data_IF_234207236210
#
_entry.id   IF_234207236210
#
_cell.length_a   1.000
_cell.length_b   1.000
_cell.length_c   1.000
_cell.angle_alpha   90.00
_cell.angle_beta   90.00
_cell.angle_gamma   90.00
#
_symmetry.space_group_name_H-M   'P 1'
#
loop_
_entity.id
_entity.type
_entity.pdbx_description
1 polymer ?
#
# COMPACT_ATOMS: atom_id res chain seq x y z
N UNK A 1 -50.33 -15.43 0.11
CA UNK A 1 -48.85 -15.43 -1.36
C UNK A 1 -48.28 -14.38 -0.88
N UNK A 2 -47.12 -14.61 -0.01
CA UNK A 2 -46.09 -14.05 0.17
C UNK A 2 -45.07 -14.52 -0.56
N UNK A 3 -44.59 -13.72 -1.51
CA UNK A 3 -43.78 -13.52 -2.68
C UNK A 3 -42.26 -13.20 -1.63
N UNK A 4 -41.90 -14.10 -1.27
CA UNK A 4 -40.28 -13.66 -0.41
C UNK A 4 -38.97 -13.19 -1.77
N UNK A 5 -38.87 -12.29 -1.83
CA UNK A 5 -37.70 -11.87 -2.65
C UNK A 5 -36.26 -11.86 -1.97
N UNK A 6 -36.07 -13.34 -2.16
CA UNK A 6 -34.86 -13.62 -2.02
C UNK A 6 -33.78 -12.40 -2.55
N UNK A 7 -33.19 -11.88 -2.23
CA UNK A 7 -32.01 -10.91 -2.47
C UNK A 7 -31.04 -11.69 -2.10
N UNK A 8 -30.60 -12.22 -3.00
CA UNK A 8 -29.78 -12.82 -4.04
C UNK A 8 -28.02 -11.30 -3.94
N UNK A 9 -27.93 -11.76 -2.46
CA UNK A 9 -26.55 -10.32 -2.54
C UNK A 9 -25.35 -11.64 -3.12
N UNK A 10 -25.18 -11.52 -4.35
CA UNK A 10 -24.22 -12.06 -4.74
C UNK A 10 -22.78 -11.42 -4.70
N UNK A 11 -22.25 -12.73 -3.73
CA UNK A 11 -20.94 -12.49 -3.11
C UNK A 11 -19.55 -12.01 -3.84
N UNK A 12 -19.48 -11.52 -3.74
CA UNK A 12 -18.56 -10.24 -4.75
C UNK A 12 -16.93 -11.63 -3.66
N UNK A 13 -16.27 -12.72 -4.69
CA UNK A 13 -15.46 -12.81 -4.05
C UNK A 13 -14.30 -11.86 -4.24
N UNK A 14 -13.11 -11.02 -3.76
CA UNK A 14 -12.52 -10.61 -3.59
C UNK A 14 -11.41 -11.30 -4.16
N UNK A 15 -10.61 -10.97 -5.44
CA UNK A 15 -9.28 -11.44 -6.20
C UNK A 15 -8.29 -11.15 -5.18
N UNK A 16 -7.30 -12.24 -5.00
CA UNK A 16 -5.72 -11.35 -4.04
C UNK A 16 -4.95 -10.90 -5.42
N UNK A 17 -4.92 -11.42 -6.19
CA UNK A 17 -4.08 -10.21 -7.24
C UNK A 17 -4.26 -9.45 -7.88
N UNK A 18 -5.27 -9.09 -8.02
CA UNK A 18 -6.39 -7.33 -8.60
C UNK A 18 -5.81 -6.61 -6.95
N UNK A 19 -6.25 -6.80 -5.86
CA UNK A 19 -5.51 -6.10 -5.08
C UNK A 19 -4.42 -5.63 -5.05
N UNK A 20 -3.36 -6.89 -4.95
CA UNK A 20 -1.82 -6.71 -4.76
C UNK A 20 -1.80 -5.72 -6.48
N UNK A 21 -2.12 -5.87 -7.68
CA UNK A 21 -2.08 -5.62 -8.68
C UNK A 21 -2.35 -4.03 -8.22
N UNK A 22 -3.42 -3.56 -7.85
CA UNK A 22 -4.06 -2.17 -7.44
C UNK A 22 -2.98 -1.62 -6.34
N UNK A 23 -1.97 -2.46 -5.47
CA UNK A 23 -1.41 -1.56 -4.50
C UNK A 23 -0.13 -1.33 -5.24
N UNK A 24 0.14 -1.64 -6.47
CA UNK A 24 1.28 -1.60 -7.08
C UNK A 24 0.83 -0.84 -8.57
N UNK A 25 -0.04 0.26 -8.82
CA UNK A 25 -0.26 0.95 -9.70
C UNK A 25 -0.33 1.73 -8.80
N UNK A 26 -1.19 2.12 -7.34
CA UNK A 26 -1.16 3.12 -6.57
C UNK A 26 -1.26 2.74 -5.22
N UNK A 27 -0.45 3.19 -4.22
CA UNK A 27 -0.34 3.04 -2.95
C UNK A 27 -1.56 3.41 -2.37
N UNK A 28 -1.83 2.46 -1.32
CA UNK A 28 -3.10 1.86 -0.90
C UNK A 28 -4.69 1.58 -1.94
N UNK A 29 -3.94 1.18 -3.28
CA UNK A 29 -4.68 0.64 -3.91
C UNK A 29 -5.85 -0.78 -3.86
N UNK A 30 -4.68 -1.35 -3.50
CA UNK A 30 -5.45 -2.73 -2.98
C UNK A 30 -5.95 -2.53 -1.54
N UNK A 31 -6.28 -1.84 -0.70
CA UNK A 31 -6.52 -1.66 0.46
C UNK A 31 -8.44 -1.03 0.03
N UNK A 32 -8.15 0.02 -0.76
CA UNK A 32 -9.07 0.71 -1.40
C UNK A 32 -10.30 -0.01 -2.21
N UNK A 33 -9.40 -1.43 -3.02
CA UNK A 33 -10.34 -2.26 -3.43
C UNK A 33 -11.20 -3.38 -2.22
N UNK A 34 -10.22 -3.71 -1.27
CA UNK A 34 -10.58 -4.95 -0.42
C UNK A 34 -12.01 -3.77 0.85
N UNK A 35 -12.14 -2.50 0.37
CA UNK A 35 -12.90 -1.87 1.24
C UNK A 35 -12.06 -1.58 2.77
N UNK A 36 -10.53 -1.32 2.90
CA UNK A 36 -10.05 -0.73 4.30
C UNK A 36 -9.56 0.10 4.09
N UNK A 37 -10.87 1.31 4.08
CA UNK A 37 -10.62 2.77 3.61
C UNK A 37 -9.59 3.19 5.17
N UNK A 38 -9.48 2.84 6.25
CA UNK A 38 -8.67 3.19 7.11
C UNK A 38 -6.99 3.10 7.04
N UNK A 39 -6.54 1.80 6.22
CA UNK A 39 -5.82 1.33 5.89
C UNK A 39 -4.92 1.75 4.75
N UNK A 40 -5.95 2.03 3.68
CA UNK A 40 -5.37 3.22 2.31
C UNK A 40 -5.50 4.43 2.80
N UNK A 41 -5.83 4.80 3.98
CA UNK A 41 -5.68 6.41 4.51
C UNK A 41 -3.87 6.22 5.04
N UNK A 42 -4.01 5.52 5.73
CA UNK A 42 -2.58 5.36 6.53
C UNK A 42 -1.19 5.18 5.32
N UNK A 43 -1.55 4.33 4.58
CA UNK A 43 -0.79 3.35 3.15
C UNK A 43 -0.58 5.04 2.31
N UNK A 44 -1.59 6.01 1.95
CA UNK A 44 -1.47 7.23 1.09
C UNK A 44 -0.96 7.99 2.24
N UNK A 45 -0.82 8.45 3.28
CA UNK A 45 -0.29 9.11 4.26
C UNK A 45 0.90 8.94 4.24
N UNK A 46 1.70 8.04 4.76
CA UNK A 46 3.05 7.50 4.74
C UNK A 46 3.90 8.15 3.40
N UNK A 47 3.04 7.29 2.16
CA UNK A 47 3.68 7.68 0.91
C UNK A 47 3.79 9.03 0.88
N UNK A 48 2.71 9.45 0.70
CA UNK A 48 2.83 11.42 0.36
C UNK A 48 3.46 11.66 1.21
N UNK A 49 3.89 11.95 2.78
CA UNK A 49 4.98 11.93 3.41
C UNK A 49 6.63 11.83 2.36
N UNK A 50 6.37 10.31 2.47
CA UNK A 50 7.58 9.94 2.25
C UNK A 50 8.24 10.51 0.52
N UNK A 51 7.35 10.83 0.00
CA UNK A 51 7.52 11.49 -1.55
C UNK A 51 8.03 12.79 -1.28
N UNK A 52 7.35 13.65 -0.80
CA UNK A 52 7.74 15.19 -0.26
C UNK A 52 8.44 15.18 0.53
N UNK A 53 9.33 14.19 1.41
CA UNK A 53 10.67 14.50 1.68
C UNK A 53 12.08 13.93 0.71
N UNK A 54 11.03 13.70 -0.23
CA UNK A 54 12.51 12.87 -1.35
C UNK A 54 12.42 14.28 -2.26
N UNK A 55 11.67 14.57 -2.39
CA UNK A 55 11.54 15.89 -3.33
C UNK A 55 12.37 16.72 -2.33
N UNK A 56 11.76 17.34 -1.60
CA UNK A 56 12.75 18.44 -0.72
C UNK A 56 14.07 18.13 -0.69
N UNK A 57 14.40 16.86 -0.57
CA UNK A 57 15.78 16.56 -0.24
C UNK A 57 16.54 16.48 -1.57
N UNK A 58 15.91 15.77 -2.53
CA UNK A 58 16.31 16.13 -4.49
C UNK A 58 16.64 17.53 -4.06
N UNK A 59 15.72 18.83 -4.26
CA UNK A 59 15.71 19.93 -4.92
C UNK A 59 16.98 20.60 -3.91
N UNK A 60 16.91 20.66 -2.35
CA UNK A 60 18.30 20.55 -1.48
C UNK A 60 19.36 20.12 -1.82
N UNK A 61 19.64 18.81 -2.61
CA UNK A 61 21.05 19.10 -3.25
C UNK A 61 21.20 19.07 -4.34
N UNK A 62 20.28 19.59 -5.30
CA UNK A 62 20.43 20.61 -6.15
C UNK A 62 21.19 21.65 -6.02
N UNK A 63 20.09 22.21 -5.07
CA UNK A 63 20.61 23.64 -4.65
C UNK A 63 22.02 23.72 -4.41
N UNK A 64 22.37 23.40 -3.80
CA UNK A 64 24.20 22.81 -2.55
C UNK A 64 24.95 22.31 -3.99
N UNK A 65 24.79 22.09 -4.75
CA UNK A 65 25.40 21.44 -5.90
C UNK A 65 25.41 22.51 -7.03
N UNK A 66 24.62 23.17 -7.39
CA UNK A 66 24.75 24.75 -7.82
C UNK A 66 25.70 25.56 -7.23
N UNK A 67 25.64 25.66 -6.00
CA UNK A 67 26.19 26.92 -4.62
C UNK A 67 27.69 26.33 -5.19
N UNK A 68 28.42 25.23 -4.73
CA UNK A 68 29.61 24.41 -4.71
C UNK A 68 29.85 24.72 -6.39
N UNK A 69 29.23 24.54 -7.45
CA UNK A 69 29.85 25.32 -9.26
C UNK A 69 29.86 26.67 -8.89
N UNK A 70 28.93 27.28 -8.54
CA UNK A 70 29.17 28.90 -8.36
C UNK A 70 30.00 29.55 -7.52
N UNK A 71 31.04 28.94 -6.54
CA UNK A 71 31.55 29.68 -5.51
C UNK A 71 32.94 29.20 -5.99
N UNK A 72 33.99 30.43 -5.99
CA UNK A 72 35.46 30.40 -6.18
C UNK A 72 36.28 29.81 -5.11
N UNK A 73 35.36 30.24 -3.83
CA UNK A 73 36.06 29.80 -2.47
C UNK A 73 36.06 28.68 -2.04
N UNK A 74 37.80 28.10 -2.36
CA UNK A 74 37.45 26.35 -2.23
C UNK A 74 36.62 25.78 -0.57
N UNK A 75 37.34 26.81 0.40
CA UNK A 75 36.69 26.44 1.85
C UNK A 75 34.51 26.04 1.85
N UNK A 76 34.18 27.47 0.65
CA UNK A 76 32.66 27.24 0.69
C UNK A 76 31.93 26.30 0.00
N UNK A 77 33.14 26.21 -1.18
CA UNK A 77 32.93 25.06 -1.86
C UNK A 77 32.88 23.36 -1.50
N UNK A 78 33.72 23.18 -0.23
CA UNK A 78 33.88 22.31 0.32
C UNK A 78 32.50 21.81 1.04
N UNK A 79 32.18 23.15 1.63
CA UNK A 79 30.55 23.10 2.78
C UNK A 79 29.79 22.60 1.95
N UNK A 80 29.52 23.10 0.67
CA UNK A 80 27.99 22.88 -0.51
C UNK A 80 28.52 21.85 -1.13
N UNK A 81 29.59 21.13 -1.27
CA UNK A 81 29.71 19.59 -1.65
C UNK A 81 29.60 18.79 -0.78
N UNK A 82 29.44 19.00 0.43
CA UNK A 82 29.44 18.46 2.11
C UNK A 82 27.64 18.54 2.25
N UNK A 83 27.18 19.32 2.15
CA UNK A 83 25.80 19.29 1.98
C UNK A 83 25.04 18.89 1.03
N UNK A 84 25.54 19.13 -0.11
CA UNK A 84 24.89 18.22 -1.38
C UNK A 84 24.77 17.19 -1.32
N UNK A 85 25.79 15.96 -0.87
CA UNK A 85 26.03 15.18 -0.37
C UNK A 85 25.06 14.43 0.50
N UNK A 86 25.28 15.19 1.69
CA UNK A 86 24.13 14.70 2.65
C UNK A 86 22.70 14.65 2.57
N UNK A 87 22.46 15.63 1.39
CA UNK A 87 21.20 15.23 1.05
C UNK A 87 20.59 14.35 0.35
N UNK A 88 21.83 14.01 -0.56
CA UNK A 88 21.89 13.28 -1.16
C UNK A 88 21.51 11.92 -1.11
N UNK A 89 22.13 11.69 0.67
CA UNK A 89 21.83 10.37 1.20
C UNK A 89 20.99 10.43 1.77
N UNK A 90 20.16 11.09 2.05
CA UNK A 90 18.61 11.64 2.31
C UNK A 90 17.60 10.79 1.92
N UNK A 91 18.08 11.66 0.20
CA UNK A 91 17.07 11.45 -0.95
C UNK A 91 16.97 9.74 -0.71
N UNK A 92 18.53 8.96 -1.10
CA UNK A 92 18.40 7.68 -1.10
C UNK A 92 18.04 6.66 -0.46
N UNK A 93 17.72 7.31 1.08
CA UNK A 93 17.19 6.68 1.79
C UNK A 93 15.58 6.93 2.20
N UNK A 94 15.01 7.77 1.66
CA UNK A 94 13.72 8.21 1.50
C UNK A 94 13.25 7.68 -0.05
N UNK A 95 13.86 7.04 -0.65
CA UNK A 95 13.31 5.59 -2.13
C UNK A 95 13.58 4.24 -1.53
N UNK A 96 14.55 4.30 -0.40
CA UNK A 96 14.54 2.36 0.39
C UNK A 96 13.15 2.77 0.95
N UNK A 97 12.53 3.58 1.90
CA UNK A 97 11.56 3.83 2.66
C UNK A 97 10.16 3.74 1.57
N UNK A 98 10.42 4.40 0.45
CA UNK A 98 9.39 4.18 -0.65
C UNK A 98 8.88 2.90 -0.87
N UNK A 99 9.97 2.53 -1.07
CA UNK A 99 9.84 0.94 -1.72
C UNK A 99 9.97 -0.30 -0.89
N UNK A 100 10.03 -0.13 0.35
CA UNK A 100 9.58 -0.67 1.35
C UNK A 100 8.30 -0.73 1.77
N UNK A 101 8.06 0.48 1.81
CA UNK A 101 6.44 0.89 2.35
C UNK A 101 5.31 0.25 1.48
N UNK A 102 5.95 0.58 -0.09
CA UNK A 102 4.81 0.33 -1.37
C UNK A 102 4.85 -1.26 -1.09
N UNK A 103 5.71 -1.83 -0.62
CA UNK A 103 6.06 -3.72 -1.21
C UNK A 103 5.38 -3.89 0.24
N UNK A 104 5.26 -3.48 1.29
CA UNK A 104 4.02 -3.94 2.46
C UNK A 104 3.13 -3.91 2.13
N UNK A 105 2.45 -2.95 2.02
CA UNK A 105 1.33 -2.66 1.19
C UNK A 105 0.81 -3.19 0.08
N UNK A 106 1.59 -3.82 -0.77
CA UNK A 106 1.16 -5.14 -1.46
C UNK A 106 0.54 -6.03 -1.03
N UNK A 107 1.47 -6.49 -0.01
CA UNK A 107 1.42 -7.49 0.75
C UNK A 107 -0.09 -7.70 1.34
N UNK A 108 0.14 -6.85 2.61
CA UNK A 108 -0.98 -6.47 3.19
C UNK A 108 -2.25 -6.56 1.99
N UNK A 109 -2.21 -5.69 1.03
CA UNK A 109 -3.75 -5.82 0.21
C UNK A 109 -3.68 -7.74 -0.29
N UNK A 110 -2.80 -8.04 -0.46
CA UNK A 110 -3.35 -9.17 -0.93
C UNK A 110 -3.48 -10.24 0.24
N UNK A 111 -2.92 -10.54 1.02
CA UNK A 111 -2.80 -10.88 2.65
C UNK A 111 -4.85 -10.54 3.00
N UNK A 112 -5.36 -9.52 2.82
CA UNK A 112 -6.25 -9.02 3.23
C UNK A 112 -7.19 -9.35 2.00
N UNK A 113 -7.41 -9.74 1.19
CA UNK A 113 -8.15 -10.13 0.00
C UNK A 113 -8.56 -11.49 0.07
N UNK A 114 -7.10 -12.88 0.53
CA UNK A 114 -7.38 -13.80 0.66
C UNK A 114 -7.82 -13.94 2.15
N UNK A 115 -7.77 -13.32 3.35
CA UNK A 115 -8.14 -13.95 4.47
C UNK A 115 -10.29 -13.11 4.06
N UNK A 116 -10.48 -12.37 3.42
CA UNK A 116 -11.75 -12.04 3.31
C UNK A 116 -12.44 -13.21 2.88
N UNK A 117 -12.16 -13.96 1.41
CA UNK A 117 -12.53 -15.01 0.91
C UNK A 117 -12.83 -16.60 1.87
N UNK A 118 -11.83 -16.55 2.82
CA UNK A 118 -11.57 -17.58 3.83
C UNK A 118 -12.75 -17.60 4.57
N UNK A 119 -13.07 -16.18 5.56
CA UNK A 119 -13.89 -16.08 6.43
C UNK A 119 -15.34 -16.27 6.10
N UNK A 120 -15.53 -15.66 4.31
CA UNK A 120 -17.04 -15.75 3.94
C UNK A 120 -17.24 -17.15 3.33
N UNK A 121 -16.20 -17.96 3.15
CA UNK A 121 -16.54 -20.03 3.20
C UNK A 121 -16.59 -20.08 4.46
N UNK A 122 -15.98 -19.63 5.61
CA UNK A 122 -16.76 -20.37 6.99
C UNK A 122 -18.06 -20.22 7.29
N UNK A 123 -18.29 -18.95 6.93
CA UNK A 123 -20.02 -18.27 7.10
C UNK A 123 -20.83 -18.92 6.34
N UNK A 124 -19.89 -19.62 5.16
CA UNK A 124 -21.23 -20.58 4.32
C UNK A 124 -21.51 -21.89 4.74
N UNK A 125 -20.09 -22.20 5.53
CA UNK A 125 -20.27 -23.47 6.20
C UNK A 125 -21.42 -24.06 7.43
N UNK A 126 -21.38 -21.95 8.10
CA UNK A 126 -21.81 -22.22 9.57
C UNK A 126 -23.76 -22.28 9.42
N UNK A 127 -24.00 -21.71 8.13
CA UNK A 127 -25.18 -21.17 8.21
C UNK A 127 -25.83 -22.69 7.11
N UNK A 128 -24.92 -23.52 6.45
CA UNK A 128 -25.25 -24.55 6.00
C UNK A 128 -25.13 -25.57 7.12
N UNK A 129 -24.94 -25.80 8.68
CA UNK A 129 -25.14 -26.07 10.04
C UNK A 129 -26.39 -25.72 10.60
N UNK A 130 -26.80 -24.33 9.91
CA UNK A 130 -27.89 -24.24 10.97
C UNK A 130 -29.04 -24.43 10.26
N UNK A 131 -29.12 -24.86 9.19
CA UNK A 131 -30.75 -24.92 8.30
C UNK A 131 -31.14 -26.68 7.91
N UNK A 132 -29.78 -27.16 8.25
CA UNK A 132 -30.35 -28.75 7.63
C UNK A 132 -29.59 -29.76 8.76
N UNK A 133 -29.61 -29.45 9.85
CA UNK A 133 -29.21 -30.88 10.83
C UNK A 133 -27.33 -31.79 10.25
N UNK A 134 -26.45 -31.13 10.62
CA UNK A 134 -25.29 -31.88 10.02
C UNK A 134 -25.64 -32.78 9.19
N UNK A 135 -24.57 -32.36 7.61
CA UNK A 135 -24.50 -32.74 6.62
C UNK A 135 -23.14 -32.50 6.36
N UNK A 136 -22.56 -33.26 6.59
CA UNK A 136 -21.02 -33.47 6.13
C UNK A 136 -20.48 -33.75 4.90
N UNK A 137 -21.17 -32.72 3.89
CA UNK A 137 -20.54 -32.92 2.65
C UNK A 137 -19.25 -32.14 2.27
N UNK A 138 -18.23 -33.26 2.21
CA UNK A 138 -17.20 -32.90 1.69
C UNK A 138 -16.77 -33.19 0.75
N UNK A 139 -16.96 -32.11 -0.10
CA UNK A 139 -16.48 -32.10 -2.03
C UNK A 139 -15.09 -31.70 -1.91
N UNK A 140 -14.21 -32.93 -2.04
CA UNK A 140 -12.98 -32.50 -2.70
C UNK A 140 -12.83 -31.97 -4.63
#
# INVERSE_FOLDING_TARGET
MLVSIGMVLGETTKNPNKAALYSVIFPGGGQLYNHAWWKAGAVIGVQSYLISTAIYNQDKQEEYKKLAESTTDLYQQQIYQSQSKNYQDKFNNDLWWIGITAGLSVIDAYVDAHLYNFESEKQKILLHFSENGVVLQYKF
#
